data_IF_300858534882
#
_entry.id   IF_300858534882
#
_cell.length_a   1.000
_cell.length_b   1.000
_cell.length_c   1.000
_cell.angle_alpha   90.00
_cell.angle_beta   90.00
_cell.angle_gamma   90.00
#
_symmetry.space_group_name_H-M   'P 1'
#
loop_
_entity.id
_entity.type
_entity.pdbx_description
1 polymer ?
#
# COMPACT_ATOMS: atom_id res chain seq x y z
N UNK A 1 18.05 12.30 -9.19
CA UNK A 1 17.61 11.00 -8.59
C UNK A 1 18.57 9.71 -9.71
N UNK A 2 19.18 8.63 -9.25
CA UNK A 2 20.12 7.82 -10.17
C UNK A 2 19.36 7.33 -11.14
N UNK A 3 19.80 6.98 -12.70
CA UNK A 3 18.91 6.13 -13.77
C UNK A 3 18.81 4.95 -13.15
N UNK A 4 17.39 3.88 -13.85
CA UNK A 4 17.34 2.39 -13.48
C UNK A 4 18.93 1.74 -13.90
N UNK A 5 18.65 0.89 -12.89
CA UNK A 5 20.05 -0.03 -12.40
C UNK A 5 19.95 -0.81 -14.08
N UNK A 6 18.56 -1.07 -14.15
CA UNK A 6 18.10 -2.36 -15.17
C UNK A 6 16.70 -2.24 -15.88
N UNK A 7 16.23 -2.46 -17.22
CA UNK A 7 14.74 -2.47 -17.62
C UNK A 7 14.71 -3.85 -18.06
N UNK A 8 13.61 -4.32 -18.19
CA UNK A 8 13.11 -5.98 -18.17
C UNK A 8 11.80 -6.52 -17.75
N UNK A 9 11.09 -7.13 -18.37
CA UNK A 9 9.53 -7.17 -18.85
C UNK A 9 9.60 -7.99 -17.73
N UNK A 10 8.58 -7.66 -17.08
CA UNK A 10 7.96 -8.38 -15.61
C UNK A 10 6.79 -9.71 -15.89
N UNK A 11 6.39 -10.26 -15.04
CA UNK A 11 5.20 -11.03 -15.16
C UNK A 11 4.09 -10.39 -16.32
N UNK A 12 3.49 -11.55 -17.53
CA UNK A 12 2.36 -11.79 -17.96
C UNK A 12 1.33 -12.20 -17.70
N UNK A 13 0.63 -12.38 -17.80
CA UNK A 13 -0.88 -13.39 -17.50
C UNK A 13 -0.74 -14.47 -18.49
N UNK A 14 0.04 -14.63 -19.31
CA UNK A 14 0.20 -15.65 -19.75
C UNK A 14 1.21 -16.18 -19.72
N UNK A 15 2.20 -16.31 -18.76
CA UNK A 15 3.18 -17.37 -18.06
C UNK A 15 3.02 -17.96 -17.53
N UNK A 16 3.70 -18.90 -17.04
CA UNK A 16 3.89 -20.07 -16.31
C UNK A 16 3.97 -19.80 -14.69
N UNK A 17 3.50 -19.80 -13.80
CA UNK A 17 4.04 -19.68 -12.55
C UNK A 17 4.14 -21.53 -11.75
N UNK A 18 5.17 -21.49 -10.37
CA UNK A 18 4.76 -22.91 -9.80
C UNK A 18 3.81 -22.52 -9.26
N UNK A 19 2.80 -23.75 -9.68
CA UNK A 19 1.26 -23.94 -8.70
C UNK A 19 0.46 -22.81 -9.79
N UNK A 20 0.61 -22.83 -10.22
CA UNK A 20 0.07 -22.34 -11.74
C UNK A 20 -0.40 -21.52 -12.82
N UNK A 21 -1.06 -20.53 -13.36
CA UNK A 21 -0.96 -19.56 -14.38
C UNK A 21 -0.37 -18.29 -13.80
N UNK A 22 0.18 -17.60 -14.03
CA UNK A 22 0.93 -16.41 -13.19
C UNK A 22 -0.14 -15.29 -13.54
N UNK A 23 -0.88 -14.18 -12.47
CA UNK A 23 -1.37 -13.17 -12.57
C UNK A 23 -2.69 -13.38 -12.85
N UNK A 24 -3.74 -14.70 -12.42
CA UNK A 24 -4.68 -15.17 -12.42
C UNK A 24 -5.89 -13.94 -12.02
N UNK A 25 -5.78 -12.96 -12.73
CA UNK A 25 -7.66 -12.36 -11.31
C UNK A 25 -7.43 -10.86 -12.70
N UNK A 26 -8.55 -10.05 -12.08
CA UNK A 26 -8.95 -8.87 -12.92
C UNK A 26 -9.27 -7.91 -11.72
N UNK A 27 -8.89 -6.97 -11.44
CA UNK A 27 -8.20 -6.03 -12.06
C UNK A 27 -6.54 -7.09 -12.17
N UNK A 28 -5.37 -6.54 -12.66
CA UNK A 28 -4.00 -6.96 -12.46
C UNK A 28 -3.42 -6.89 -11.25
N UNK A 29 -3.53 -6.01 -10.61
CA UNK A 29 -2.67 -5.14 -9.10
C UNK A 29 -1.60 -5.36 -9.17
N UNK A 30 -0.47 -5.08 -10.38
CA UNK A 30 0.52 -5.08 -10.23
C UNK A 30 1.12 -4.00 -8.85
N UNK A 31 2.27 -4.66 -8.18
CA UNK A 31 3.01 -4.00 -7.15
C UNK A 31 4.60 -4.73 -6.66
N UNK A 32 5.50 -3.97 -6.37
CA UNK A 32 6.51 -4.39 -6.21
C UNK A 32 7.55 -3.54 -5.30
N UNK A 33 8.40 -4.32 -4.69
CA UNK A 33 9.65 -3.26 -3.91
C UNK A 33 11.10 -3.94 -4.01
N UNK A 34 11.59 -3.35 -4.15
CA UNK A 34 13.31 -3.54 -4.38
C UNK A 34 14.25 -3.23 -3.31
N UNK A 35 15.18 -4.75 -2.95
CA UNK A 35 16.25 -5.00 -2.06
C UNK A 35 17.54 -4.88 -2.75
N UNK A 36 18.33 -5.08 -1.96
CA UNK A 36 19.84 -5.02 -2.57
C UNK A 36 20.22 -5.62 -3.69
N UNK A 37 19.61 -6.75 -3.38
CA UNK A 37 19.77 -8.72 -4.71
C UNK A 37 18.92 -8.71 -5.18
N UNK A 38 17.18 -8.27 -4.74
CA UNK A 38 16.20 -8.64 -5.31
C UNK A 38 15.30 -7.75 -5.40
N UNK A 39 14.76 -8.24 -6.81
CA UNK A 39 13.15 -7.01 -7.21
C UNK A 39 12.06 -8.02 -6.46
N UNK A 40 11.21 -7.55 -6.22
CA UNK A 40 10.00 -8.64 -6.30
C UNK A 40 9.00 -7.88 -6.68
N UNK A 41 8.12 -8.75 -7.97
CA UNK A 41 6.85 -8.41 -8.62
C UNK A 41 6.00 -8.99 -7.89
N UNK A 42 5.02 -8.65 -7.95
CA UNK A 42 3.23 -9.39 -8.10
C UNK A 42 2.55 -8.92 -8.38
N UNK A 43 1.62 -9.62 -9.63
CA UNK A 43 0.80 -9.38 -10.23
C UNK A 43 -0.50 -9.68 -10.05
N UNK A 44 -1.43 -9.84 -9.27
CA UNK A 44 -2.53 -10.10 -8.83
C UNK A 44 -2.05 -11.60 -7.88
N UNK A 45 -2.58 -12.40 -8.64
CA UNK A 45 -2.13 -13.92 -7.51
C UNK A 45 -0.62 -14.55 -7.63
N UNK A 46 0.08 -13.71 -8.05
CA UNK A 46 1.48 -14.18 -8.57
C UNK A 46 2.51 -13.28 -8.34
N UNK A 47 3.83 -14.24 -7.77
CA UNK A 47 4.97 -13.36 -6.91
C UNK A 47 5.95 -14.11 -8.54
N UNK A 48 6.96 -12.63 -8.82
CA UNK A 48 8.17 -12.88 -9.36
C UNK A 48 8.80 -12.72 -8.65
N UNK A 49 10.16 -13.37 -8.08
CA UNK A 49 11.37 -12.59 -7.59
C UNK A 49 12.27 -12.38 -9.39
N UNK A 50 12.82 -11.59 -9.06
CA UNK A 50 14.49 -11.03 -10.02
C UNK A 50 15.57 -10.32 -9.33
N UNK A 51 16.81 -11.12 -10.14
CA UNK A 51 17.80 -10.73 -9.50
C UNK A 51 18.40 -9.05 -9.73
N UNK A 52 19.29 -8.75 -9.28
CA UNK A 52 19.35 -6.97 -10.06
C UNK A 52 19.91 -7.46 -11.46
N UNK A 53 20.27 -7.80 -12.03
CA UNK A 53 20.64 -7.99 -13.36
C UNK A 53 19.42 -8.39 -14.21
N UNK A 54 17.70 -8.83 -13.54
CA UNK A 54 16.80 -8.43 -14.48
C UNK A 54 16.16 -9.92 -14.82
N UNK A 55 17.25 -10.98 -14.61
CA UNK A 55 16.84 -12.36 -14.74
C UNK A 55 15.60 -12.87 -13.63
N UNK A 56 14.78 -13.51 -14.21
CA UNK A 56 13.92 -14.08 -13.17
C UNK A 56 14.50 -15.49 -12.25
N UNK A 57 14.19 -15.58 -10.92
CA UNK A 57 14.96 -16.45 -10.27
C UNK A 57 14.06 -17.15 -9.44
N UNK A 58 12.70 -17.14 -9.87
CA UNK A 58 11.40 -17.45 -8.95
C UNK A 58 10.58 -16.96 -9.31
N UNK A 59 9.38 -17.93 -9.70
CA UNK A 59 8.39 -17.77 -9.71
C UNK A 59 7.13 -18.45 -9.17
N UNK A 60 5.88 -18.09 -8.48
CA UNK A 60 4.95 -19.30 -8.04
C UNK A 60 3.51 -18.29 -7.33
N UNK A 61 2.69 -18.94 -7.44
CA UNK A 61 1.15 -18.18 -6.81
C UNK A 61 1.00 -17.98 -5.73
N UNK A 62 0.38 -17.20 -4.98
CA UNK A 62 0.09 -17.11 -3.36
C UNK A 62 -0.20 -18.48 -2.39
N UNK A 63 -1.31 -19.37 -3.52
CA UNK A 63 -1.38 -20.62 -2.70
C UNK A 63 -0.18 -21.60 -3.02
N UNK A 64 0.67 -21.26 -3.99
CA UNK A 64 2.18 -22.19 -3.66
C UNK A 64 2.72 -21.99 -2.70
N UNK A 65 2.67 -20.83 -1.97
CA UNK A 65 3.59 -20.50 -0.85
C UNK A 65 2.57 -20.92 0.58
N UNK A 66 1.63 -20.81 0.45
CA UNK A 66 0.50 -21.28 1.97
C UNK A 66 0.65 -22.90 1.73
N UNK A 67 0.88 -23.75 0.19
CA UNK A 67 0.59 -24.88 0.43
C UNK A 67 1.06 -25.62 1.66
N UNK A 68 -0.01 -26.07 2.45
CA UNK A 68 0.07 -27.40 3.21
C UNK A 68 0.33 -26.37 4.78
N UNK A 69 -0.35 -25.36 4.80
CA UNK A 69 -0.29 -24.64 6.32
C UNK A 69 -1.44 -24.73 6.80
N UNK A 70 -2.46 -25.42 6.01
CA UNK A 70 -3.94 -25.62 6.62
C UNK A 70 -4.47 -24.83 7.51
N UNK A 71 -4.26 -23.57 7.35
CA UNK A 71 -5.11 -22.27 7.19
C UNK A 71 -5.91 -21.32 6.10
N UNK A 72 -6.89 -20.48 6.33
CA UNK A 72 -7.60 -20.19 5.05
C UNK A 72 -6.93 -19.36 3.94
N UNK A 73 -5.68 -19.34 4.06
CA UNK A 73 -4.85 -18.72 2.86
C UNK A 73 -3.91 -20.04 2.49
N UNK A 74 -4.28 -21.03 2.86
CA UNK A 74 -3.56 -21.97 1.86
C UNK A 74 -4.94 -22.64 1.13
N UNK A 75 -4.37 -22.08 0.07
CA UNK A 75 -5.68 -22.67 -1.15
C UNK A 75 -6.84 -21.93 -1.11
N UNK A 76 -7.20 -20.74 -1.02
CA UNK A 76 -8.10 -19.67 -1.15
C UNK A 76 -7.57 -18.08 -1.10
N UNK A 77 -6.59 -17.98 -1.43
CA UNK A 77 -6.23 -16.70 -2.16
C UNK A 77 -6.71 -15.83 -2.86
N UNK A 78 -7.00 -14.73 -3.32
CA UNK A 78 -7.99 -14.40 -3.65
C UNK A 78 -6.82 -12.82 -4.64
N UNK A 79 -5.42 -12.64 -4.31
CA UNK A 79 -4.79 -11.45 -5.08
C UNK A 79 -4.88 -10.19 -4.14
N UNK A 80 -5.13 -9.04 -4.84
CA UNK A 80 -4.59 -7.98 -4.54
C UNK A 80 -3.23 -7.83 -3.81
N UNK A 81 -2.07 -7.89 -4.34
CA UNK A 81 -1.01 -8.35 -3.12
C UNK A 81 0.27 -6.85 -2.96
N UNK A 82 0.52 -7.26 -2.01
CA UNK A 82 1.38 -5.68 -1.77
C UNK A 82 2.89 -6.55 -1.37
N UNK A 83 3.94 -5.93 -2.30
CA UNK A 83 5.03 -6.00 -2.12
C UNK A 83 5.82 -5.36 -1.33
N UNK A 84 6.82 -5.22 0.09
CA UNK A 84 7.21 -4.37 0.99
C UNK A 84 8.57 -4.88 1.42
N UNK A 85 9.72 -4.17 0.98
CA UNK A 85 11.21 -4.50 1.56
C UNK A 85 11.33 -3.37 2.64
N UNK A 86 11.52 -4.23 3.75
CA UNK A 86 12.32 -3.55 4.94
C UNK A 86 13.93 -3.13 5.10
N UNK A 87 14.38 -2.12 4.77
CA UNK A 87 15.34 -1.90 4.93
C UNK A 87 15.75 -1.61 5.96
N UNK A 88 15.23 -1.74 7.31
CA UNK A 88 15.92 -1.87 8.75
C UNK A 88 16.48 -3.46 9.09
N UNK A 89 15.39 -4.30 8.81
CA UNK A 89 15.84 -5.39 9.07
C UNK A 89 16.29 -6.38 7.61
N UNK A 90 16.68 -6.06 6.44
CA UNK A 90 16.82 -6.61 5.12
C UNK A 90 15.87 -7.79 4.99
N UNK A 91 14.68 -7.19 4.88
CA UNK A 91 14.14 -8.77 5.10
C UNK A 91 12.63 -7.64 3.69
N UNK A 92 11.89 -9.06 3.01
CA UNK A 92 10.24 -8.84 2.54
C UNK A 92 9.38 -9.38 3.29
N UNK A 93 8.03 -8.45 2.88
CA UNK A 93 7.09 -8.87 3.46
C UNK A 93 5.86 -8.99 1.88
N UNK A 94 5.21 -9.95 1.83
CA UNK A 94 4.25 -10.12 1.01
C UNK A 94 2.87 -9.85 1.77
N UNK A 95 1.60 -9.79 1.23
CA UNK A 95 0.71 -9.81 2.10
C UNK A 95 -0.56 -9.74 0.66
N UNK A 96 -1.31 -10.24 0.72
CA UNK A 96 -3.09 -10.48 0.08
C UNK A 96 -3.87 -11.06 0.43
N UNK A 97 -5.08 -11.42 0.30
CA UNK A 97 -6.33 -11.09 0.88
C UNK A 97 -6.46 -12.81 0.04
N UNK A 98 -7.26 -13.49 1.45
CA UNK A 98 -7.87 -14.71 1.04
C UNK A 98 -9.07 -15.15 2.07
N UNK A 99 -10.14 -15.36 1.40
CA UNK A 99 -11.71 -16.03 1.00
C UNK A 99 -11.93 -17.33 0.37
N UNK A 100 -13.08 -17.84 0.52
CA UNK A 100 -13.88 -19.07 -0.20
C UNK A 100 -15.18 -18.05 -1.16
N UNK A 101 -15.04 -18.90 -2.26
CA UNK A 101 -16.28 -18.26 -2.91
C UNK A 101 -16.17 -16.55 -3.57
N UNK A 102 -17.13 -15.83 -3.43
CA UNK A 102 -17.08 -14.78 -4.53
C UNK A 102 -17.09 -13.21 -3.42
N UNK A 103 -16.60 -13.63 -2.36
CA UNK A 103 -16.43 -12.47 -1.14
C UNK A 103 -17.15 -11.78 -0.80
N UNK A 104 -18.53 -12.84 -0.48
CA UNK A 104 -19.68 -12.47 -0.17
C UNK A 104 -19.80 -13.22 1.61
N UNK A 105 -19.03 -14.29 1.57
CA UNK A 105 -19.01 -14.62 3.04
C UNK A 105 -18.13 -14.47 4.12
N UNK A 106 -17.87 -14.05 5.02
CA UNK A 106 -16.80 -14.76 6.24
C UNK A 106 -16.58 -15.75 6.54
N UNK A 107 -15.41 -16.27 6.90
CA UNK A 107 -14.50 -15.09 7.61
C UNK A 107 -13.36 -14.69 6.54
N UNK A 108 -12.69 -13.42 6.27
CA UNK A 108 -12.18 -12.21 5.68
C UNK A 108 -10.73 -12.83 6.56
N UNK A 109 -9.29 -13.00 5.48
CA UNK A 109 -7.76 -12.64 5.96
C UNK A 109 -7.00 -12.20 5.25
N UNK A 110 -6.42 -11.64 5.77
CA UNK A 110 -5.23 -10.70 5.03
C UNK A 110 -3.65 -11.53 5.24
N UNK A 111 -3.42 -12.38 4.55
CA UNK A 111 -2.54 -13.42 4.61
C UNK A 111 -1.19 -12.67 4.18
N UNK A 112 -0.27 -12.79 5.75
CA UNK A 112 1.38 -11.90 5.29
C UNK A 112 2.25 -13.17 5.53
N UNK A 113 3.30 -12.81 4.81
CA UNK A 113 4.12 -13.56 4.12
C UNK A 113 5.75 -12.87 4.65
N UNK A 114 6.61 -13.26 5.34
CA UNK A 114 7.61 -12.68 5.65
C UNK A 114 9.16 -13.10 5.44
N UNK A 115 9.85 -12.69 4.84
CA UNK A 115 10.88 -13.58 4.27
C UNK A 115 12.08 -14.16 5.57
N UNK A 116 12.20 -15.05 5.54
CA UNK A 116 13.11 -15.56 6.74
C UNK A 116 14.71 -14.95 7.04
N UNK A 117 15.07 -14.46 5.80
CA UNK A 117 16.60 -14.04 5.27
C UNK A 117 16.24 -12.98 4.33
N UNK A 118 17.15 -12.25 3.72
CA UNK A 118 17.35 -11.45 2.61
C UNK A 118 17.83 -11.99 1.50
N UNK A 119 17.49 -13.61 1.43
CA UNK A 119 17.63 -13.75 0.11
C UNK A 119 15.85 -14.57 0.60
N UNK A 120 14.98 -13.87 -0.41
CA UNK A 120 13.69 -14.68 -0.62
C UNK A 120 13.34 -15.74 -1.19
N UNK A 121 14.65 -16.12 -1.98
CA UNK A 121 14.88 -17.50 -2.98
C UNK A 121 14.67 -19.03 -1.86
N UNK A 122 16.05 -18.56 -1.62
CA UNK A 122 16.29 -20.15 -0.32
C UNK A 122 15.86 -19.80 0.31
N UNK A 123 15.61 -18.90 1.11
CA UNK A 123 16.05 -18.47 2.99
C UNK A 123 14.14 -18.63 3.52
N UNK A 124 13.46 -18.70 2.51
CA UNK A 124 12.23 -19.49 2.88
C UNK A 124 11.30 -18.18 3.44
N UNK A 125 9.97 -18.88 3.86
CA UNK A 125 9.18 -17.62 4.47
C UNK A 125 8.70 -17.85 5.86
N UNK A 126 8.35 -17.11 6.69
CA UNK A 126 7.17 -17.14 8.00
C UNK A 126 5.92 -16.56 7.15
N UNK A 127 4.62 -17.27 7.66
CA UNK A 127 3.34 -17.20 7.16
C UNK A 127 2.61 -16.68 8.14
N UNK A 128 1.43 -15.71 8.00
CA UNK A 128 0.88 -15.72 9.46
C UNK A 128 -0.91 -15.12 8.78
N UNK A 129 -1.94 -15.43 8.83
CA UNK A 129 -3.03 -15.69 8.57
C UNK A 129 -3.45 -14.57 9.41
N UNK A 130 -4.01 -13.29 9.02
CA UNK A 130 -4.65 -12.24 9.96
C UNK A 130 -6.02 -12.20 9.48
N UNK A 131 -6.80 -12.76 10.83
CA UNK A 131 -8.31 -12.99 10.53
C UNK A 131 -8.88 -11.10 10.58
N UNK A 132 -9.56 -10.58 9.52
CA UNK A 132 -9.57 -9.26 9.29
C UNK A 132 -11.09 -8.72 9.79
N UNK A 133 -12.07 -9.69 9.99
CA UNK A 133 -13.07 -9.54 10.35
C UNK A 133 -14.12 -10.51 11.92
N UNK A 134 -13.28 -9.76 12.71
CA UNK A 134 -13.05 -10.25 14.14
C UNK A 134 -14.86 -9.93 14.76
N UNK A 135 -15.35 -8.98 14.52
CA UNK A 135 -16.47 -8.48 15.14
C UNK A 135 -16.04 -8.11 16.79
N UNK A 136 -14.56 -7.83 17.13
CA UNK A 136 -14.54 -7.68 18.55
C UNK A 136 -14.81 -6.16 18.52
N UNK A 137 -15.31 -5.54 20.10
CA UNK A 137 -15.32 -3.83 20.02
C UNK A 137 -14.26 -3.56 19.63
N UNK A 138 -14.10 -2.53 18.71
CA UNK A 138 -13.67 -1.40 18.14
C UNK A 138 -12.66 -2.28 17.02
N UNK A 139 -12.63 -3.27 16.07
CA UNK A 139 -12.25 -3.75 15.16
C UNK A 139 -13.62 -3.72 13.90
N UNK A 140 -13.35 -4.28 12.77
CA UNK A 140 -13.82 -4.35 11.56
C UNK A 140 -14.80 -5.46 12.04
N UNK A 141 -16.19 -5.50 11.83
CA UNK A 141 -17.41 -6.11 12.07
C UNK A 141 -17.21 -7.42 10.97
N UNK A 142 -18.24 -8.48 11.92
CA UNK A 142 -18.23 -9.76 10.94
C UNK A 142 -18.77 -9.62 9.45
N UNK A 143 -18.48 -10.39 8.76
CA UNK A 143 -18.45 -10.07 7.23
C UNK A 143 -17.77 -8.89 6.48
N UNK A 144 -17.29 -8.16 7.21
CA UNK A 144 -16.47 -6.93 6.26
C UNK A 144 -15.43 -7.48 5.88
N UNK A 145 -15.66 -7.26 4.11
CA UNK A 145 -14.19 -7.71 3.29
C UNK A 145 -13.82 -6.71 3.31
N UNK A 146 -12.29 -6.76 3.86
CA UNK A 146 -11.14 -6.32 3.39
C UNK A 146 -10.32 -5.98 2.45
N UNK A 147 -10.74 -4.60 1.45
CA UNK A 147 -10.11 -4.95 -0.11
C UNK A 147 -9.33 -3.97 0.24
N UNK A 148 -8.31 -3.58 -1.16
CA UNK A 148 -7.30 -2.70 -1.16
C UNK A 148 -6.82 -2.23 -0.18
N UNK A 149 -5.53 -3.25 0.43
CA UNK A 149 -4.60 -3.20 1.34
C UNK A 149 -3.64 -2.43 1.35
N UNK A 150 -3.46 -1.89 2.46
CA UNK A 150 -1.69 -0.87 2.21
C UNK A 150 -0.80 -1.45 3.07
N UNK A 151 0.22 -1.23 3.70
CA UNK A 151 1.28 -1.43 3.91
C UNK A 151 2.39 -0.43 4.34
N UNK A 152 2.73 -0.40 5.58
CA UNK A 152 3.96 0.77 6.15
C UNK A 152 4.83 -0.37 6.74
N UNK A 153 6.25 -0.38 6.69
CA UNK A 153 7.27 -0.63 7.37
C UNK A 153 7.69 0.53 8.51
N UNK A 154 7.82 0.07 9.30
CA UNK A 154 8.63 1.03 10.39
C UNK A 154 9.33 0.40 11.53
N UNK A 155 10.25 1.44 12.20
CA UNK A 155 10.86 1.11 13.34
C UNK A 155 10.54 -0.22 14.39
N UNK A 156 9.24 -0.40 15.05
CA UNK A 156 8.92 -1.55 15.53
C UNK A 156 8.01 -2.19 14.75
N UNK A 157 6.93 -1.99 14.22
CA UNK A 157 5.47 -2.38 13.37
C UNK A 157 5.37 -2.94 11.85
N UNK A 158 4.97 -3.84 11.36
CA UNK A 158 4.42 -3.98 10.12
C UNK A 158 2.79 -2.98 10.66
N UNK A 159 2.50 -1.68 9.94
CA UNK A 159 0.82 -0.94 10.19
C UNK A 159 0.51 -1.74 8.73
N UNK A 160 -0.64 -1.50 8.92
CA UNK A 160 -1.84 -2.14 7.68
C UNK A 160 -3.12 -1.00 7.78
N UNK A 161 -3.26 -0.38 6.32
CA UNK A 161 -4.95 -0.42 6.48
C UNK A 161 -5.80 -1.12 5.30
N UNK A 162 -6.95 -1.22 4.98
CA UNK A 162 -8.11 -1.61 4.58
C UNK A 162 -9.13 -0.74 4.28
N UNK A 163 -9.55 -0.33 3.26
CA UNK A 163 -11.23 -0.30 3.17
C UNK A 163 -12.08 -1.82 3.25
N UNK A 164 -13.07 -1.44 4.58
CA UNK A 164 -14.11 -2.61 5.04
C UNK A 164 -15.10 -2.54 3.98
N UNK A 165 -15.91 -3.77 3.57
CA UNK A 165 -17.06 -3.47 2.82
C UNK A 165 -18.17 -4.32 3.16
N UNK A 166 -19.69 -3.92 3.76
CA UNK A 166 -20.37 -4.93 3.67
C UNK A 166 -20.40 -6.02 2.86
N UNK A 167 -21.28 -7.80 3.16
CA UNK A 167 -21.14 -8.56 1.99
C UNK A 167 -22.16 -8.27 0.74
N UNK A 168 -23.07 -7.01 1.04
CA UNK A 168 -23.59 -6.17 -0.37
C UNK A 168 -22.60 -5.37 -1.00
N UNK A 169 -21.24 -5.01 -0.88
CA UNK A 169 -20.12 -4.27 -1.45
C UNK A 169 -20.57 -2.90 -0.91
N UNK A 170 -21.50 -2.66 0.04
CA UNK A 170 -21.29 -1.18 0.44
C UNK A 170 -20.61 -1.03 1.45
N UNK A 171 -19.76 0.15 1.21
CA UNK A 171 -18.48 0.62 2.04
C UNK A 171 -19.06 0.76 3.49
N UNK A 172 -18.24 0.00 4.47
CA UNK A 172 -18.31 0.18 5.78
C UNK A 172 -17.25 0.71 7.00
N UNK A 173 -16.11 1.02 6.44
CA UNK A 173 -15.41 1.93 7.06
C UNK A 173 -13.85 1.44 6.87
N UNK A 174 -12.78 2.02 7.32
CA UNK A 174 -11.48 1.70 7.28
C UNK A 174 -11.34 0.62 8.70
N UNK A 175 -10.50 -0.31 8.11
CA UNK A 175 -9.54 -0.96 9.42
C UNK A 175 -8.14 -0.42 9.04
N UNK A 176 -7.58 -0.56 10.29
CA UNK A 176 -6.29 -0.27 10.34
C UNK A 176 -5.65 -0.86 11.48
N UNK A 177 -4.25 -1.79 11.38
CA UNK A 177 -3.44 -2.50 11.92
C UNK A 177 -1.97 -1.86 12.21
N UNK A 178 -1.57 -2.63 13.64
CA UNK A 178 -0.32 -2.97 14.22
C UNK A 178 0.37 -4.27 14.23
N UNK A 179 1.41 -4.89 13.36
CA UNK A 179 1.69 -5.87 13.33
C UNK A 179 3.14 -5.92 14.12
N UNK A 180 3.47 -7.09 14.93
CA UNK A 180 4.74 -6.91 15.71
C UNK A 180 5.96 -7.55 14.89
N UNK A 181 6.70 -5.94 14.13
CA UNK A 181 7.88 -6.81 13.05
C UNK A 181 9.36 -7.66 14.22
N UNK A 182 9.00 -7.88 14.91
CA UNK A 182 9.85 -8.14 15.54
C UNK A 182 9.43 -9.82 15.74
N UNK A 183 8.10 -10.12 15.97
CA UNK A 183 7.48 -11.48 15.79
C UNK A 183 7.67 -12.22 14.35
N UNK A 184 7.05 -11.09 12.98
CA UNK A 184 7.69 -11.29 12.03
C UNK A 184 8.70 -11.98 11.84
N UNK A 185 9.32 -11.32 11.58
CA UNK A 185 10.86 -11.93 11.94
C UNK A 185 11.64 -12.97 12.23
N UNK A 186 10.98 -13.31 13.42
CA UNK A 186 11.30 -14.34 14.45
C UNK A 186 10.65 -16.11 14.28
N UNK A 187 9.29 -15.45 13.45
CA UNK A 187 8.36 -16.94 13.39
C UNK A 187 7.64 -17.26 14.64
N UNK A 188 7.85 -16.17 15.50
CA UNK A 188 6.68 -16.66 16.56
C UNK A 188 5.58 -16.09 16.67
N UNK A 189 4.51 -16.31 17.44
CA UNK A 189 2.97 -16.31 17.30
C UNK A 189 2.91 -14.44 17.10
N UNK A 190 2.73 -14.27 15.93
CA UNK A 190 2.09 -12.66 15.55
C UNK A 190 1.44 -12.18 16.78
N UNK A 191 1.82 -11.41 17.40
CA UNK A 191 1.48 -9.80 18.61
C UNK A 191 0.78 -9.06 17.08
N UNK A 192 -0.35 -8.83 17.20
CA UNK A 192 -0.93 -7.48 16.41
C UNK A 192 -1.82 -6.81 17.04
N UNK A 193 -2.63 -5.52 16.68
CA UNK A 193 -3.94 -5.06 16.88
C UNK A 193 -4.63 -4.89 15.64
N UNK A 194 -5.48 -4.48 15.81
CA UNK A 194 -6.81 -4.66 14.79
C UNK A 194 -7.82 -3.33 14.80
N UNK A 195 -7.86 -2.17 15.00
CA UNK A 195 -8.84 -1.20 14.83
C UNK A 195 -10.09 -0.95 13.90
N UNK A 196 -11.25 -0.32 13.98
CA UNK A 196 -11.81 0.29 13.43
C UNK A 196 -12.48 1.85 13.02
N UNK A 197 -12.49 2.66 11.79
CA UNK A 197 -12.78 4.05 12.01
C UNK A 197 -14.45 3.83 10.87
N UNK A 198 -15.30 3.82 11.62
CA UNK A 198 -16.98 3.73 11.09
C UNK A 198 -16.99 4.60 9.81
N UNK A 199 -18.04 4.54 9.04
CA UNK A 199 -18.24 5.27 7.66
C UNK A 199 -18.11 6.86 8.14
N UNK A 200 -18.86 7.15 9.24
CA UNK A 200 -18.88 8.49 9.92
C UNK A 200 -17.09 9.11 10.10
N UNK A 201 -16.40 8.40 9.97
CA UNK A 201 -14.94 9.23 9.99
C UNK A 201 -15.17 9.73 8.44
N UNK A 202 -15.50 9.83 7.52
CA UNK A 202 -15.23 10.07 5.91
C UNK A 202 -13.33 9.13 5.69
N UNK A 203 -12.72 8.65 6.56
CA UNK A 203 -11.85 8.17 6.17
C UNK A 203 -11.59 7.27 4.71
N UNK A 204 -10.99 7.07 4.14
CA UNK A 204 -11.32 6.54 2.85
C UNK A 204 -9.93 5.78 2.24
N UNK A 205 -9.29 5.16 1.96
CA UNK A 205 -8.26 3.99 1.74
C UNK A 205 -6.91 5.06 2.52
N UNK A 206 -6.60 4.80 3.64
CA UNK A 206 -6.05 5.00 4.32
C UNK A 206 -4.37 4.70 3.87
N UNK A 207 -3.33 5.24 4.17
CA UNK A 207 -2.21 4.70 3.52
C UNK A 207 -0.96 4.93 5.09
N UNK A 208 -0.63 3.60 5.70
CA UNK A 208 0.33 3.90 6.59
C UNK A 208 1.85 4.16 5.97
N UNK A 209 2.75 5.28 6.07
CA UNK A 209 3.86 5.39 5.89
C UNK A 209 4.68 4.19 6.41
N UNK A 210 5.64 4.54 5.07
CA UNK A 210 6.27 3.37 4.94
C UNK A 210 8.12 4.34 4.83
N UNK A 211 8.78 3.80 6.00
CA UNK A 211 10.31 4.21 6.40
C UNK A 211 11.21 3.85 5.38
N UNK A 212 11.76 4.52 4.54
CA UNK A 212 12.72 4.26 3.94
C UNK A 212 14.49 4.53 4.12
N UNK A 213 13.98 5.42 5.47
CA UNK A 213 15.85 5.32 6.10
C UNK A 213 16.52 4.47 7.30
N UNK A 214 17.44 4.57 6.73
CA UNK A 214 18.52 3.30 7.67
C UNK A 214 19.34 4.41 8.93
N UNK A 215 19.84 4.13 10.20
CA UNK A 215 20.24 4.89 11.07
C UNK A 215 19.53 6.10 11.95
N UNK A 216 20.19 7.06 11.32
CA UNK A 216 19.78 8.42 12.07
C UNK A 216 18.85 8.59 10.90
N UNK A 217 19.22 8.47 9.72
CA UNK A 217 17.76 8.88 8.91
C UNK A 217 16.35 7.68 8.96
N UNK A 218 16.40 6.96 9.34
CA UNK A 218 14.98 6.62 10.12
C UNK A 218 14.30 6.68 10.64
N UNK A 219 13.05 6.82 10.87
CA UNK A 219 12.03 7.22 11.86
C UNK A 219 12.84 6.50 13.34
N UNK A 220 13.23 7.01 14.22
CA UNK A 220 13.38 7.12 15.59
C UNK A 220 12.47 6.37 16.22
N UNK A 221 13.10 5.57 17.30
CA UNK A 221 11.99 4.92 18.34
C UNK A 221 11.17 6.14 19.39
N UNK A 222 10.01 5.82 19.19
CA UNK A 222 9.04 6.97 19.87
C UNK A 222 8.31 7.81 18.47
N UNK A 223 8.63 8.09 17.12
CA UNK A 223 8.15 8.50 16.36
C UNK A 223 6.70 7.82 16.40
N UNK A 224 5.47 8.45 16.15
CA UNK A 224 4.35 7.61 15.52
C UNK A 224 4.20 7.62 14.00
N UNK A 225 3.88 6.07 13.59
CA UNK A 225 3.55 6.01 12.36
C UNK A 225 2.31 7.34 11.51
N UNK A 226 2.87 7.51 10.69
CA UNK A 226 1.12 8.04 9.96
C UNK A 226 0.97 7.81 9.16
N UNK A 227 -0.80 7.95 9.33
CA UNK A 227 -1.41 7.43 7.83
C UNK A 227 -1.66 8.32 7.12
N UNK A 228 -2.46 8.32 6.12
CA UNK A 228 -2.20 9.75 5.15
C UNK A 228 -3.86 8.90 3.81
N UNK A 229 -4.91 9.78 3.86
CA UNK A 229 -6.17 9.43 2.79
C UNK A 229 -6.38 11.01 2.45
N UNK A 230 -7.27 11.04 1.30
CA UNK A 230 -7.66 12.01 0.33
C UNK A 230 -9.28 12.40 2.04
N UNK A 231 -9.05 13.23 1.74
CA UNK A 231 -10.28 14.04 2.56
C UNK A 231 -11.62 14.29 1.60
N UNK A 232 -12.78 13.17 2.06
CA UNK A 232 -14.28 13.02 1.11
C UNK A 232 -14.40 14.65 1.43
N UNK A 233 -14.04 16.25 2.00
CA UNK A 233 -15.42 16.24 2.38
C UNK A 233 -14.25 18.35 1.79
N UNK A 234 -12.91 17.98 1.91
CA UNK A 234 -11.96 19.60 1.96
C UNK A 234 -11.15 19.58 1.15
N UNK A 235 -11.33 18.56 0.31
CA UNK A 235 -9.59 18.28 -1.45
C UNK A 235 -8.50 18.82 -0.22
N UNK A 236 -8.15 17.88 1.01
CA UNK A 236 -7.09 18.08 1.97
C UNK A 236 -6.62 16.56 1.98
N UNK A 237 -5.06 16.62 2.42
CA UNK A 237 -4.71 15.64 2.89
C UNK A 237 -4.95 15.23 4.06
N UNK A 238 -5.93 14.19 4.27
CA UNK A 238 -6.00 13.79 5.77
C UNK A 238 -4.63 12.96 6.91
N UNK A 239 -3.99 13.69 7.39
CA UNK A 239 -2.86 13.06 8.30
C UNK A 239 -3.36 12.46 9.53
N UNK A 240 -2.98 11.24 10.06
CA UNK A 240 -3.55 10.56 11.23
C UNK A 240 -1.88 10.46 11.63
N UNK A 241 -1.67 10.55 13.18
CA UNK A 241 -0.80 9.87 14.02
C UNK A 241 -1.07 8.71 14.57
N UNK A 242 -0.60 7.47 14.50
CA UNK A 242 -0.70 6.12 14.78
C UNK A 242 0.16 6.01 16.21
N UNK A 243 -0.17 5.54 17.47
CA UNK A 243 0.99 5.08 18.67
C UNK A 243 0.66 3.56 18.65
N UNK A 244 1.34 2.83 18.55
CA UNK A 244 1.18 1.34 18.88
C UNK A 244 1.12 1.36 19.76
N UNK A 245 0.15 0.25 20.58
CA UNK A 245 0.17 -0.54 21.89
C UNK A 245 1.89 -1.20 22.16
N UNK A 246 2.20 -1.77 23.25
CA UNK A 246 3.11 -2.50 23.14
C UNK A 246 3.34 -3.50 22.36
N UNK A 247 4.58 -3.98 22.04
CA UNK A 247 4.88 -5.12 20.75
C UNK A 247 3.91 -4.99 20.01
N UNK A 248 3.30 -3.97 19.39
CA UNK A 248 2.09 -3.74 18.18
C UNK A 248 1.29 -4.18 18.64
N UNK A 249 0.71 -4.64 19.73
CA UNK A 249 -0.31 -5.25 20.41
C UNK A 249 -1.27 -4.57 20.55
N UNK A 250 -2.78 -4.54 21.77
CA UNK A 250 -3.72 -3.73 22.04
C UNK A 250 -3.34 -2.55 22.55
N UNK A 251 -3.78 -1.47 23.00
CA UNK A 251 -3.34 -0.50 23.50
C UNK A 251 -2.75 0.71 22.63
N UNK A 252 -3.10 0.62 21.66
CA UNK A 252 -2.39 1.71 20.52
C UNK A 252 -3.78 2.46 20.19
N UNK A 253 -3.31 3.74 19.87
CA UNK A 253 -4.02 5.06 19.46
C UNK A 253 -3.80 5.57 18.69
N UNK A 254 -4.97 5.49 16.93
CA UNK A 254 -5.04 6.25 16.11
C UNK A 254 -5.61 7.80 16.27
N UNK A 255 -5.21 9.07 15.88
CA UNK A 255 -5.14 10.61 16.49
C UNK A 255 -6.49 10.84 15.46
N UNK A 256 -7.67 11.85 15.73
CA UNK A 256 -7.88 12.19 14.67
C UNK A 256 -6.93 13.05 13.17
N UNK A 257 -7.68 13.02 12.76
CA UNK A 257 -6.91 13.69 11.25
C UNK A 257 -6.81 14.89 11.80
N UNK A 258 -5.46 15.44 10.90
CA UNK A 258 -4.85 16.67 10.77
C UNK A 258 -5.08 17.04 9.05
N UNK A 259 -5.79 17.98 9.00
CA UNK A 259 -5.85 18.36 7.24
C UNK A 259 -4.53 19.27 6.78
N UNK A 260 -3.88 18.73 5.93
CA UNK A 260 -2.83 19.50 5.10
C UNK A 260 -3.86 20.15 4.07
N UNK A 261 -3.03 20.98 3.39
CA UNK A 261 -4.03 21.77 2.58
C UNK A 261 -2.90 21.28 1.22
N UNK A 262 -4.06 21.10 0.39
CA UNK A 262 -3.33 21.08 -1.45
C UNK A 262 -4.10 21.77 -2.49
N UNK A 263 -2.94 21.86 -3.86
CA UNK A 263 -3.30 22.40 -4.88
C UNK A 263 -4.52 22.08 -5.31
N UNK A 264 -5.53 22.86 -5.69
CA UNK A 264 -7.08 22.62 -5.81
C UNK A 264 -7.31 21.63 -6.97
N UNK A 265 -7.84 21.03 -7.44
CA UNK A 265 -8.21 20.22 -8.61
C UNK A 265 -9.91 19.72 -8.34
N UNK A 266 -10.05 19.10 -9.92
CA UNK A 266 -11.37 18.48 -9.85
C UNK A 266 -11.51 17.18 -9.87
N UNK A 267 -12.62 16.72 -9.16
CA UNK A 267 -12.81 15.01 -9.34
C UNK A 267 -14.14 14.85 -10.38
N UNK A 268 -13.84 15.06 -11.31
CA UNK A 268 -14.82 14.43 -12.69
C UNK A 268 -14.56 13.11 -12.62
N UNK A 269 -14.95 12.17 -11.62
CA UNK A 269 -15.25 11.17 -11.89
C UNK A 269 -14.81 10.07 -12.57
N UNK A 270 -13.31 9.83 -11.66
CA UNK A 270 -11.96 8.57 -12.57
C UNK A 270 -12.81 7.13 -12.47
N UNK A 271 -13.10 6.77 -13.36
CA UNK A 271 -13.19 5.43 -14.10
C UNK A 271 -12.86 4.90 -15.61
N UNK A 272 -13.32 4.20 -16.22
CA UNK A 272 -12.74 4.05 -17.64
C UNK A 272 -12.87 4.79 -18.33
N UNK A 273 -11.61 6.04 -18.54
CA UNK A 273 -11.04 7.21 -19.09
C UNK A 273 -10.42 6.89 -19.84
N UNK A 274 -9.11 6.04 -19.34
CA UNK A 274 -7.91 6.28 -20.24
C UNK A 274 -7.63 5.25 -21.09
N UNK A 275 -7.60 6.09 -22.37
CA UNK A 275 -7.49 5.24 -23.34
C UNK A 275 -6.47 4.40 -23.93
N UNK A 276 -6.55 2.86 -24.50
CA UNK A 276 -5.54 2.25 -24.90
C UNK A 276 -5.39 1.88 -26.29
N UNK A 277 -4.47 1.85 -26.96
CA UNK A 277 -4.30 1.38 -28.33
C UNK A 277 -4.93 -0.15 -28.75
N UNK A 278 -5.47 0.52 -29.87
CA UNK A 278 -6.17 -0.67 -30.86
C UNK A 278 -7.43 -1.08 -30.30
N UNK A 279 -8.01 -0.21 -29.23
CA UNK A 279 -9.45 -1.01 -28.33
C UNK A 279 -9.97 0.38 -28.20
N UNK A 280 -11.40 0.15 -27.90
CA UNK A 280 -12.43 1.44 -27.56
C UNK A 280 -12.73 0.56 -26.23
N UNK A 281 -12.04 -0.01 -25.47
CA UNK A 281 -12.12 0.20 -23.76
C UNK A 281 -11.10 0.81 -23.16
N UNK A 282 -11.39 1.50 -21.96
CA UNK A 282 -10.84 2.23 -21.55
C UNK A 282 -10.21 1.56 -20.21
N UNK A 283 -9.76 2.41 -19.57
CA UNK A 283 -8.99 1.32 -18.29
C UNK A 283 -9.39 2.72 -16.93
N UNK A 284 -9.83 1.95 -16.14
CA UNK A 284 -9.88 2.65 -14.77
C UNK A 284 -8.43 3.38 -14.03
N UNK A 285 -8.61 4.47 -14.23
CA UNK A 285 -7.85 5.16 -13.71
C UNK A 285 -7.74 5.46 -11.84
N UNK A 286 -8.38 4.68 -11.40
CA UNK A 286 -8.73 4.56 -9.61
C UNK A 286 -9.26 6.12 -9.29
N UNK A 287 -9.73 6.11 -8.83
CA UNK A 287 -10.47 7.87 -8.22
C UNK A 287 -9.20 8.62 -7.61
N UNK A 288 -9.46 9.69 -6.61
CA UNK A 288 -8.37 10.49 -6.05
C UNK A 288 -8.02 9.75 -4.88
N UNK A 289 -8.14 8.70 -4.62
CA UNK A 289 -7.62 8.19 -3.43
C UNK A 289 -5.90 8.15 -3.54
N UNK A 290 -5.51 8.14 -2.45
CA UNK A 290 -3.82 7.89 -2.32
C UNK A 290 -3.03 6.75 -2.92
N UNK A 291 -2.07 6.72 -3.53
CA UNK A 291 -1.38 5.62 -4.41
C UNK A 291 -0.26 5.44 -3.32
N UNK A 292 0.09 3.88 -3.80
CA UNK A 292 1.03 3.48 -2.12
C UNK A 292 2.19 3.78 -3.18
N UNK A 293 3.31 4.09 -2.74
CA UNK A 293 3.57 4.53 -0.48
C UNK A 293 3.40 5.49 -0.29
N UNK A 294 2.87 6.10 0.95
CA UNK A 294 3.11 7.53 1.76
C UNK A 294 4.68 6.84 2.03
N UNK A 295 5.44 7.76 1.29
CA UNK A 295 6.97 7.45 1.68
C UNK A 295 7.30 8.99 3.08
N UNK A 296 8.13 7.63 4.11
CA UNK A 296 8.64 8.77 5.03
C UNK A 296 10.02 8.55 4.95
N UNK A 297 10.45 10.49 4.88
CA UNK A 297 12.00 10.61 4.96
C UNK A 297 12.39 11.47 5.92
N UNK A 298 13.98 11.32 6.33
CA UNK A 298 14.65 12.07 7.06
C UNK A 298 15.50 12.71 6.75
N UNK A 299 15.51 13.62 6.23
CA UNK A 299 16.60 14.51 5.42
C UNK A 299 17.70 15.67 6.67
N UNK A 300 18.99 15.37 6.84
CA UNK A 300 19.16 15.85 8.07
C UNK A 300 18.38 16.02 9.52
N UNK A 301 17.46 17.00 9.92
CA UNK A 301 16.92 16.87 10.97
C UNK A 301 15.47 17.02 10.65
N UNK A 302 15.00 17.33 9.63
CA UNK A 302 13.30 17.38 8.80
C UNK A 302 13.22 15.90 8.52
N UNK A 303 11.78 15.61 9.06
CA UNK A 303 10.65 14.06 8.83
C UNK A 303 9.62 14.94 8.13
N UNK A 304 9.80 14.07 6.94
CA UNK A 304 9.15 14.39 6.26
C UNK A 304 8.20 13.23 5.37
N UNK A 305 6.36 13.41 4.79
CA UNK A 305 5.90 12.41 4.40
C UNK A 305 5.71 13.21 2.61
N UNK A 306 5.88 11.96 1.90
CA UNK A 306 5.83 12.09 0.46
C UNK A 306 4.68 11.08 -0.31
N UNK A 307 3.86 12.13 -0.85
CA UNK A 307 2.38 11.67 -1.08
C UNK A 307 1.88 11.92 -2.34
N UNK A 308 1.31 10.88 -3.19
CA UNK A 308 0.73 10.62 -4.75
C UNK A 308 -0.38 10.72 -5.05
N UNK A 309 -1.29 11.19 -5.91
CA UNK A 309 -2.35 10.24 -6.35
C UNK A 309 -3.21 11.16 -7.34
N UNK A 310 -4.14 10.57 -8.34
CA UNK A 310 -4.43 11.05 -9.25
C UNK A 310 -5.57 12.20 -8.94
N UNK A 311 -5.36 12.99 -10.32
CA UNK A 311 -6.21 14.10 -10.36
C UNK A 311 -6.74 14.56 -11.93
N UNK A 312 -7.73 15.01 -11.98
CA UNK A 312 -8.11 15.74 -13.46
C UNK A 312 -7.05 16.82 -13.00
N UNK A 313 -6.47 17.40 -14.14
CA UNK A 313 -5.89 19.08 -14.27
C UNK A 313 -6.70 19.98 -14.31
N UNK A 314 -7.80 20.20 -14.60
CA UNK A 314 -8.90 21.13 -14.41
C UNK A 314 -9.16 21.59 -13.30
N UNK A 315 -8.44 22.81 -13.25
CA UNK A 315 -8.75 23.53 -11.74
C UNK A 315 -10.43 24.27 -11.70
N UNK A 316 -11.17 24.13 -12.77
CA UNK A 316 -12.52 24.29 -11.85
C UNK A 316 -13.48 22.88 -11.97
N UNK A 317 -14.31 23.39 -10.95
CA UNK A 317 -15.26 22.70 -10.44
C UNK A 317 -16.64 22.04 -11.85
N UNK A 318 -16.49 22.89 -12.57
CA UNK A 318 -17.24 23.13 -13.50
C UNK A 318 -16.69 22.72 -14.92
N UNK A 319 -15.99 22.24 -14.82
CA UNK A 319 -15.01 21.79 -16.29
C UNK A 319 -15.59 19.91 -16.74
N UNK A 320 -17.23 20.46 -17.55
CA UNK A 320 -17.16 19.08 -18.21
C UNK A 320 -16.30 18.23 -18.99
N UNK A 321 -15.34 19.02 -20.08
CA UNK A 321 -14.48 18.23 -20.94
C UNK A 321 -13.54 17.82 -20.28
N UNK A 322 -13.40 16.65 -20.30
CA UNK A 322 -12.18 15.45 -19.92
C UNK A 322 -11.18 15.98 -20.09
N UNK A 323 -9.76 16.07 -19.49
CA UNK A 323 -8.50 16.42 -20.09
C UNK A 323 -7.84 14.73 -19.67
N UNK A 324 -6.57 14.77 -20.25
CA UNK A 324 -5.67 13.53 -19.62
C UNK A 324 -5.41 14.02 -17.84
N UNK A 325 -5.19 12.54 -17.10
CA UNK A 325 -5.29 12.65 -15.79
C UNK A 325 -3.42 12.99 -15.55
N UNK A 326 -3.64 13.50 -14.23
CA UNK A 326 -2.24 14.07 -13.83
C UNK A 326 -2.14 12.71 -12.29
N UNK A 327 -0.90 13.64 -12.35
CA UNK A 327 -0.58 12.98 -10.96
C UNK A 327 -0.11 14.60 -9.44
N UNK A 328 -0.97 14.53 -8.66
CA UNK A 328 -0.62 15.02 -7.44
C UNK A 328 0.16 14.72 -6.76
N UNK A 329 1.35 15.61 -6.18
CA UNK A 329 2.12 15.09 -4.99
C UNK A 329 2.70 16.16 -4.24
N UNK A 330 2.91 15.94 -2.94
CA UNK A 330 3.10 16.85 -2.28
C UNK A 330 4.18 16.20 -1.07
N UNK A 331 5.36 17.01 -0.35
CA UNK A 331 5.93 17.30 0.92
C UNK A 331 5.40 17.97 1.88
N UNK A 332 5.18 16.56 2.40
CA UNK A 332 4.13 16.83 4.21
C UNK A 332 5.69 16.91 5.45
N UNK A 333 5.87 17.92 5.97
CA UNK A 333 6.65 17.85 7.20
C UNK A 333 5.97 17.70 8.09
N UNK A 334 6.50 16.60 9.08
CA UNK A 334 5.56 15.74 10.26
C UNK A 334 6.97 15.83 11.67
N UNK A 335 7.79 16.73 11.57
CA UNK A 335 9.23 16.64 12.55
C UNK A 335 8.53 16.32 13.79
N UNK A 336 9.25 15.35 14.92
CA UNK A 336 8.81 15.34 15.90
C UNK A 336 7.54 14.66 16.34
N UNK A 337 6.69 14.44 15.44
CA UNK A 337 5.19 14.15 15.62
C UNK A 337 4.03 15.09 14.94
N UNK A 338 4.61 16.45 14.65
CA UNK A 338 4.05 17.46 14.69
C UNK A 338 4.03 17.61 12.53
N UNK A 339 2.84 17.80 12.99
CA UNK A 339 2.02 17.49 10.95
C UNK A 339 1.88 19.02 10.93
N UNK A 340 2.72 19.36 9.67
CA UNK A 340 2.98 21.00 9.09
C UNK A 340 1.20 20.69 8.45
N UNK A 341 0.25 22.10 8.77
CA UNK A 341 -0.51 21.73 7.68
C UNK A 341 -0.50 22.43 6.21
N UNK A 342 0.83 22.78 5.94
CA UNK A 342 0.83 23.63 4.35
C UNK A 342 2.71 22.45 3.42
N UNK A 343 1.77 21.83 2.72
CA UNK A 343 2.90 21.50 2.29
C UNK A 343 4.11 22.47 1.62
N UNK A 344 5.59 21.23 2.05
CA UNK A 344 6.99 22.42 1.97
C UNK A 344 6.98 22.71 0.17
N UNK A 345 6.75 21.24 -0.35
CA UNK A 345 6.24 21.74 -1.75
C UNK A 345 5.01 20.46 -2.48
N UNK A 346 4.62 20.94 -3.18
CA UNK A 346 3.66 20.03 -4.14
C UNK A 346 3.94 20.78 -5.85
N UNK A 347 2.67 19.88 -6.31
CA UNK A 347 2.78 20.21 -7.50
C UNK A 347 1.77 19.48 -8.36
N UNK A 348 0.73 19.24 -9.44
CA UNK A 348 -0.03 18.90 -10.29
C UNK A 348 0.64 18.50 -11.10
N UNK A 349 1.51 17.75 -11.43
CA UNK A 349 2.39 17.10 -12.57
C UNK A 349 1.70 16.84 -13.84
N UNK A 350 2.28 18.06 -14.93
CA UNK A 350 1.50 17.27 -16.16
C UNK A 350 2.38 17.85 -17.30
N UNK A 351 3.34 17.62 -17.33
CA UNK A 351 4.71 18.12 -18.34
C UNK A 351 4.05 17.62 -19.75
N UNK A 352 3.09 16.99 -19.96
CA UNK A 352 2.66 16.66 -21.59
C UNK A 352 1.60 16.55 -21.06
N UNK A 353 0.37 17.69 -21.95
CA UNK A 353 -1.04 17.53 -21.54
C UNK A 353 -2.27 16.64 -22.63
N UNK A 354 -0.88 15.86 -23.04
CA UNK A 354 -1.55 15.15 -24.15
C UNK A 354 -1.82 13.35 -23.89
N UNK A 355 -0.76 13.50 -22.66
CA UNK A 355 -0.76 12.05 -22.27
C UNK A 355 -1.26 11.91 -21.08
N UNK A 356 -1.99 10.59 -20.69
CA UNK A 356 -2.47 10.51 -18.79
C UNK A 356 -1.86 9.80 -18.39
N UNK A 357 -1.73 10.07 -16.89
CA UNK A 357 -0.72 9.92 -15.90
C UNK A 357 -1.35 9.12 -14.67
N UNK A 358 -1.57 7.81 -14.34
CA UNK A 358 -2.63 7.40 -13.46
C UNK A 358 -1.75 6.49 -12.56
N UNK A 359 -2.29 5.74 -11.62
CA UNK A 359 -2.26 4.92 -10.68
C UNK A 359 -0.04 5.13 -10.35
N UNK A 360 0.43 6.63 -10.12
CA UNK A 360 1.65 6.91 -9.97
C UNK A 360 2.29 6.42 -8.46
N UNK A 361 3.80 6.27 -8.32
CA UNK A 361 4.34 6.12 -7.18
C UNK A 361 5.61 7.50 -7.00
N UNK A 362 6.03 7.70 -6.11
CA UNK A 362 6.98 8.31 -6.08
C UNK A 362 8.13 7.47 -5.06
N UNK A 363 9.35 7.92 -5.35
CA UNK A 363 10.57 7.67 -4.23
C UNK A 363 11.00 8.48 -4.24
N UNK A 364 12.33 8.67 -2.94
CA UNK A 364 12.79 9.88 -2.38
C UNK A 364 14.68 9.33 -2.15
N UNK A 365 15.60 9.72 -2.74
CA UNK A 365 16.58 9.41 -2.38
C UNK A 365 17.27 10.34 -0.94
N UNK A 366 18.25 9.58 -0.32
CA UNK A 366 19.01 10.55 0.95
C UNK A 366 19.44 11.51 0.97
N UNK A 367 19.43 12.39 -0.12
CA UNK A 367 19.63 13.71 -0.36
C UNK A 367 18.11 14.89 -1.07
N UNK A 368 17.24 14.19 -0.90
CA UNK A 368 15.98 14.64 -0.83
C UNK A 368 15.73 15.01 -2.54
N UNK A 369 16.17 14.15 -3.55
CA UNK A 369 15.78 14.31 -5.01
C UNK A 369 14.29 13.04 -4.91
N UNK A 370 13.65 13.67 -5.83
CA UNK A 370 12.43 12.37 -5.79
C UNK A 370 12.07 12.46 -7.30
N UNK A 371 12.11 10.62 -7.56
CA UNK A 371 11.20 10.74 -8.61
C UNK A 371 9.54 10.09 -8.29
N UNK A 372 9.10 10.72 -9.21
CA UNK A 372 7.63 10.74 -9.70
C UNK A 372 7.47 9.75 -10.93
#
# INVERSE_FOLDING_TARGET
>A
MPSPIQNFAGLSHNDSCTGGQCGAGWPPDPNGDVGPNHYIEAVNDAIAIYDKSGTLVASFTEDNLWSGQGSLCDGNSQGDPVVAYDWLADRFVLSWFAFTGDGTSPPFFQCIAASKTSDPVAGGWWLYPVRMDPGTPGSPPVGDFNDYVKLGLWHDCLYLAANEFTPLSAYDGVAFASLSRADLYSGAPLTFSLGWLPPSTNAFTMIPSNNQGKGAKAAQPGTPNYFVSESGSVFDFEVRTFKAGPNCGAGGTLSAPTNVSQAQYSFANLGDEVPQPNTTRKLDSSDDRLMQKVQYRKIGVTESLWVTHDVDPCSDVSCTTRGPTAMQWAQIDVTGGTIVTTPVQQQIYTPDSTLYRWMGSLAIDGQGNMAL
#
